data_IF_875938356910
#
_entry.id   IF_875938356910
#
_cell.length_a   1.000
_cell.length_b   1.000
_cell.length_c   1.000
_cell.angle_alpha   90.00
_cell.angle_beta   90.00
_cell.angle_gamma   90.00
#
_symmetry.space_group_name_H-M   'P 1'
#
loop_
_entity.id
_entity.type
_entity.pdbx_description
1 polymer ?
#
# COMPACT_ATOMS: atom_id res chain seq x y z
N UNK A 1 7.97 -14.41 -13.83
CA UNK A 1 7.01 -14.17 -12.72
C UNK A 1 6.19 -14.76 -13.60
N UNK A 2 5.68 -13.80 -14.99
CA UNK A 2 4.64 -14.63 -15.83
C UNK A 2 4.64 -15.65 -15.88
N UNK A 3 5.76 -16.99 -16.56
CA UNK A 3 6.02 -17.96 -16.99
C UNK A 3 5.69 -18.85 -15.54
N UNK A 4 5.68 -18.46 -14.29
CA UNK A 4 5.04 -19.28 -13.32
C UNK A 4 3.61 -19.29 -12.75
N UNK A 5 3.05 -18.13 -13.10
CA UNK A 5 1.41 -18.21 -13.35
C UNK A 5 0.61 -19.39 -14.69
N UNK A 6 1.70 -19.07 -15.86
CA UNK A 6 1.52 -19.84 -16.60
C UNK A 6 1.43 -20.87 -16.45
N UNK A 7 2.52 -21.78 -15.47
CA UNK A 7 2.34 -23.15 -15.44
C UNK A 7 1.40 -23.30 -14.15
N UNK A 8 1.23 -22.51 -13.62
CA UNK A 8 -0.04 -23.27 -12.54
C UNK A 8 -1.41 -23.37 -13.26
N UNK A 9 -1.30 -21.79 -14.14
CA UNK A 9 -2.95 -22.29 -14.94
C UNK A 9 -2.97 -23.56 -15.91
N UNK A 10 -1.87 -24.16 -16.67
CA UNK A 10 -1.45 -25.00 -17.38
C UNK A 10 -1.81 -26.71 -16.65
N UNK A 11 -1.19 -26.60 -15.38
CA UNK A 11 -1.43 -27.44 -14.51
C UNK A 11 -2.37 -28.08 -13.87
N UNK A 12 -3.25 -26.57 -13.78
CA UNK A 12 -4.40 -26.66 -12.81
C UNK A 12 -4.11 -26.48 -11.27
N UNK A 13 -3.03 -26.06 -11.20
CA UNK A 13 -2.56 -25.97 -9.65
C UNK A 13 -3.26 -24.70 -8.86
N UNK A 14 -3.57 -24.40 -7.54
CA UNK A 14 -3.59 -22.84 -7.12
C UNK A 14 -2.76 -22.58 -6.61
N UNK A 15 -2.70 -21.47 -6.61
CA UNK A 15 -1.01 -20.80 -6.21
C UNK A 15 -1.54 -19.83 -5.44
N UNK A 16 -1.04 -19.90 -4.26
CA UNK A 16 -1.31 -18.17 -3.28
C UNK A 16 0.06 -17.55 -3.38
N UNK A 17 0.01 -16.68 -3.87
CA UNK A 17 0.98 -14.76 -3.81
C UNK A 17 0.96 -14.62 -2.28
N UNK A 18 1.64 -13.98 -1.70
CA UNK A 18 2.26 -13.36 -0.38
C UNK A 18 2.61 -11.95 -0.99
N UNK A 19 2.48 -10.70 -1.00
CA UNK A 19 2.64 -9.28 -1.11
C UNK A 19 3.29 -8.74 0.07
N UNK A 20 4.30 -8.15 -0.23
CA UNK A 20 4.58 -7.60 1.37
C UNK A 20 4.69 -5.63 0.55
N UNK A 21 3.04 -5.14 0.80
CA UNK A 21 2.95 -3.70 0.47
C UNK A 21 1.89 -3.50 1.33
N UNK A 22 1.23 -2.68 1.51
CA UNK A 22 -0.18 -2.63 1.58
C UNK A 22 -0.85 -2.57 0.53
N UNK A 23 -1.87 -3.26 0.33
CA UNK A 23 -3.16 -3.33 -0.17
C UNK A 23 -4.11 -2.34 -0.33
N UNK A 24 -4.13 -1.72 0.45
CA UNK A 24 -5.49 -0.95 1.42
C UNK A 24 -5.03 0.39 1.81
N UNK A 25 -5.49 1.57 2.15
CA UNK A 25 -5.53 2.72 2.64
C UNK A 25 -6.14 2.48 3.72
N UNK A 26 -6.15 3.46 4.74
CA UNK A 26 -7.13 4.11 5.78
C UNK A 26 -8.47 4.15 5.45
N UNK A 27 -9.43 4.11 6.21
CA UNK A 27 -10.79 4.05 6.02
C UNK A 27 -10.95 5.66 5.68
N UNK A 28 -12.22 5.68 4.22
CA UNK A 28 -12.19 7.21 3.88
C UNK A 28 -11.18 7.84 2.67
N UNK A 29 -10.25 7.13 2.94
CA UNK A 29 -9.61 7.35 1.72
C UNK A 29 -10.10 7.56 -0.26
N UNK A 30 -10.67 6.45 0.03
CA UNK A 30 -11.15 6.28 -1.82
C UNK A 30 -12.22 7.74 -1.60
N UNK A 31 -12.97 8.03 -1.00
CA UNK A 31 -13.92 8.57 -1.03
C UNK A 31 -13.37 10.08 -0.32
N UNK A 32 -12.22 10.65 -0.21
CA UNK A 32 -11.50 11.82 0.15
C UNK A 32 -10.91 12.10 -1.13
N UNK A 33 -10.46 11.13 -1.97
CA UNK A 33 -9.70 11.34 -3.04
C UNK A 33 -10.58 11.47 -4.50
N UNK A 34 -11.58 10.87 -4.57
CA UNK A 34 -13.17 10.78 -5.40
C UNK A 34 -13.91 11.66 -5.38
N UNK A 35 -14.13 12.00 -4.09
CA UNK A 35 -15.32 13.11 -3.68
C UNK A 35 -16.46 12.03 -4.16
N UNK A 36 -16.25 10.77 -3.99
CA UNK A 36 -17.93 9.78 -4.52
C UNK A 36 -18.13 9.02 -2.60
N UNK A 37 -19.45 9.25 -2.86
CA UNK A 37 -19.60 8.05 -1.24
C UNK A 37 -19.80 6.66 -1.41
N UNK A 38 -19.43 6.46 -2.92
CA UNK A 38 -20.07 4.84 -3.09
C UNK A 38 -18.14 4.21 -3.38
N UNK A 39 -17.25 4.97 -3.25
CA UNK A 39 -16.20 5.20 -3.84
C UNK A 39 -15.15 3.69 -3.22
N UNK A 40 -14.51 2.65 -3.60
CA UNK A 40 -13.79 1.75 -2.84
C UNK A 40 -12.15 1.50 -3.11
N UNK A 41 -11.43 0.94 -2.56
CA UNK A 41 -10.16 0.51 -3.06
C UNK A 41 -9.91 0.61 -4.67
N UNK A 42 -10.84 0.18 -5.03
CA UNK A 42 -10.48 -0.21 -7.21
C UNK A 42 -10.54 1.33 -7.50
N UNK A 43 -10.96 2.19 -6.76
CA UNK A 43 -10.84 3.58 -7.68
C UNK A 43 -9.48 4.05 -7.28
N UNK A 44 -9.08 3.43 -6.11
CA UNK A 44 -7.59 3.99 -5.46
C UNK A 44 -6.96 3.45 -6.31
N UNK A 45 -6.50 2.14 -6.78
CA UNK A 45 -6.12 1.24 -7.42
C UNK A 45 -5.79 1.68 -9.40
N UNK A 46 -6.96 1.94 -9.18
CA UNK A 46 -7.24 3.32 -10.60
C UNK A 46 -6.35 4.14 -10.97
N UNK A 47 -6.17 4.85 -9.88
CA UNK A 47 -6.08 6.11 -9.46
C UNK A 47 -4.47 6.34 -9.72
N UNK A 48 -3.67 5.34 -8.78
CA UNK A 48 -2.58 5.12 -8.78
C UNK A 48 -1.69 4.74 -9.79
N UNK A 49 -2.85 3.17 -10.39
CA UNK A 49 -2.02 2.79 -11.79
C UNK A 49 -2.04 3.52 -13.23
N UNK A 50 -2.80 4.89 -12.95
CA UNK A 50 -3.00 5.34 -14.11
C UNK A 50 -1.80 6.73 -14.08
N UNK A 51 -1.61 6.95 -12.77
CA UNK A 51 -0.18 7.92 -12.64
C UNK A 51 0.98 7.60 -12.29
N UNK A 52 1.28 6.38 -11.59
CA UNK A 52 2.59 6.08 -11.23
C UNK A 52 3.16 5.38 -12.48
N UNK A 53 4.53 5.76 -12.96
CA UNK A 53 5.27 5.22 -13.73
C UNK A 53 6.49 5.10 -13.28
N UNK A 54 7.01 3.82 -13.65
CA UNK A 54 8.72 3.48 -13.07
C UNK A 54 9.92 2.90 -14.21
N UNK A 55 11.01 2.82 -14.11
CA UNK A 55 11.63 2.51 -15.09
C UNK A 55 12.65 1.13 -15.01
N UNK A 56 13.29 0.63 -15.60
CA UNK A 56 14.31 -0.61 -14.84
C UNK A 56 15.58 0.00 -13.94
N UNK A 57 15.63 1.28 -14.03
CA UNK A 57 16.64 2.00 -13.35
C UNK A 57 16.32 1.93 -11.93
N UNK A 58 14.72 2.02 -11.53
CA UNK A 58 14.35 1.84 -10.49
C UNK A 58 13.42 3.40 -10.26
N UNK A 59 13.74 3.95 -11.08
CA UNK A 59 13.17 5.29 -11.21
C UNK A 59 11.74 5.40 -11.10
N UNK A 60 11.41 6.32 -10.09
CA UNK A 60 9.63 6.26 -10.39
C UNK A 60 9.36 7.64 -10.15
N UNK A 61 7.45 8.26 -10.20
CA UNK A 61 7.38 9.30 -10.08
C UNK A 61 6.73 9.36 -8.98
N UNK A 62 6.61 8.64 -8.02
CA UNK A 62 5.65 8.86 -6.38
C UNK A 62 5.99 9.67 -5.60
N UNK A 63 6.49 10.44 -5.74
CA UNK A 63 6.30 11.96 -4.71
C UNK A 63 4.94 12.55 -5.85
N UNK A 64 5.45 12.50 -7.30
CA UNK A 64 4.64 13.70 -7.98
C UNK A 64 3.02 12.90 -7.46
N UNK A 65 2.77 11.91 -7.80
CA UNK A 65 1.91 11.38 -7.88
C UNK A 65 0.92 11.47 -5.78
N UNK A 66 2.02 11.02 -4.80
CA UNK A 66 1.60 11.42 -4.20
C UNK A 66 1.23 12.76 -3.57
N UNK A 67 2.05 13.56 -4.34
CA UNK A 67 1.57 15.50 -4.01
C UNK A 67 0.27 15.91 -4.84
N UNK A 68 0.15 15.05 -6.20
CA UNK A 68 -1.17 15.00 -6.89
C UNK A 68 -2.23 14.53 -5.70
N UNK A 69 -2.31 13.59 -4.81
CA UNK A 69 -3.00 13.12 -4.42
C UNK A 69 -3.48 14.38 -2.65
N UNK A 70 -2.52 14.22 -2.48
CA UNK A 70 -2.42 15.55 -1.24
C UNK A 70 -2.95 17.16 -1.70
N UNK A 71 -3.03 17.24 -2.86
CA UNK A 71 -3.28 18.63 -3.36
C UNK A 71 -4.99 18.39 -3.09
N UNK A 72 -5.56 17.30 -4.12
CA UNK A 72 -6.88 16.59 -4.17
C UNK A 72 -7.63 16.68 -2.74
N UNK A 73 -7.08 16.50 -1.92
CA UNK A 73 -7.76 15.76 -0.28
C UNK A 73 -7.49 16.70 0.80
N UNK A 74 -6.24 17.36 1.25
CA UNK A 74 -6.10 18.24 1.45
C UNK A 74 -7.00 19.97 1.66
N UNK A 75 -7.29 20.46 2.81
CA UNK A 75 -8.40 21.50 2.82
C UNK A 75 -7.43 22.89 2.21
N UNK A 76 -7.86 23.79 1.13
CA UNK A 76 -7.73 25.03 0.67
C UNK A 76 -7.45 25.40 1.55
N UNK A 77 -6.38 26.30 1.37
CA UNK A 77 -5.99 27.93 2.35
C UNK A 77 -6.17 28.78 1.40
N UNK A 78 -6.81 29.95 1.57
CA UNK A 78 -7.05 31.10 0.33
C UNK A 78 -5.01 31.44 0.92
N UNK A 79 -4.90 31.76 -0.67
CA UNK A 79 -3.82 32.75 -1.39
C UNK A 79 -2.99 31.47 -1.89
N UNK A 80 -2.82 30.44 -2.70
CA UNK A 80 -3.19 29.90 -3.39
C UNK A 80 -2.68 29.50 -5.08
N UNK A 81 -2.06 30.14 -5.89
CA UNK A 81 -2.50 30.22 -7.23
C UNK A 81 -1.59 29.07 -7.72
N UNK A 82 -2.26 27.52 -7.71
CA UNK A 82 -1.57 26.49 -8.73
C UNK A 82 -1.14 26.86 -10.03
N UNK A 83 0.27 27.31 -10.40
CA UNK A 83 0.52 27.63 -11.40
C UNK A 83 0.48 26.13 -12.13
N UNK A 84 -0.41 25.47 -13.41
CA UNK A 84 0.20 24.50 -14.17
C UNK A 84 1.33 24.54 -14.69
N UNK A 85 2.10 23.94 -14.32
CA UNK A 85 3.66 24.04 -14.96
C UNK A 85 3.67 22.79 -16.80
N UNK A 86 3.43 23.93 -17.66
CA UNK A 86 3.78 23.38 -18.68
C UNK A 86 4.80 24.03 -19.12
N UNK A 87 5.84 22.57 -19.62
CA UNK A 87 7.22 22.70 -19.70
C UNK A 87 7.27 23.59 -21.27
N UNK A 88 8.19 24.70 -21.49
CA UNK A 88 8.72 25.35 -22.87
C UNK A 88 9.57 25.69 -22.24
N UNK A 89 11.01 25.24 -23.21
CA UNK A 89 12.28 25.74 -23.04
C UNK A 89 12.50 26.92 -23.36
N UNK A 90 13.46 27.43 -22.43
CA UNK A 90 14.81 28.46 -22.70
C UNK A 90 15.55 29.43 -21.08
N UNK A 91 16.71 29.00 -21.02
CA UNK A 91 17.94 29.90 -20.89
C UNK A 91 17.43 30.92 -20.13
N UNK A 92 17.92 30.98 -18.75
CA UNK A 92 18.97 32.15 -18.33
C UNK A 92 19.00 33.33 -17.57
N UNK A 93 19.50 33.56 -16.15
CA UNK A 93 19.66 34.71 -15.26
C UNK A 93 18.69 36.01 -15.03
N UNK A 94 18.42 35.72 -13.78
CA UNK A 94 18.37 36.98 -12.80
C UNK A 94 18.45 37.21 -11.10
N UNK A 95 19.60 37.20 -10.74
CA UNK A 95 19.60 37.43 -9.49
C UNK A 95 18.12 38.01 -8.29
N UNK A 96 17.75 37.63 -7.08
CA UNK A 96 17.10 39.12 -6.81
C UNK A 96 16.78 38.30 -5.47
N UNK A 97 17.53 38.94 -5.08
CA UNK A 97 16.97 38.39 -3.00
C UNK A 97 16.03 39.41 -2.17
N UNK A 98 14.78 39.25 -2.16
CA UNK A 98 13.57 39.78 -1.63
C UNK A 98 13.30 38.86 -0.24
N UNK A 99 13.90 39.24 0.72
CA UNK A 99 13.80 38.92 2.47
C UNK A 99 12.08 39.63 2.43
N UNK A 100 11.58 39.05 2.16
CA UNK A 100 10.10 39.65 2.84
C UNK A 100 9.99 38.22 4.56
N UNK A 101 10.06 39.35 6.00
CA UNK A 101 9.44 38.50 6.68
C UNK A 101 8.01 38.89 7.05
N UNK A 102 6.95 37.80 6.84
CA UNK A 102 6.23 37.88 7.19
C UNK A 102 5.29 36.13 7.46
N UNK A 103 4.39 35.83 8.40
CA UNK A 103 3.56 34.60 8.77
C UNK A 103 2.91 33.85 7.38
N UNK A 104 2.57 32.70 7.86
CA UNK A 104 2.12 31.03 7.38
C UNK A 104 3.02 30.14 7.11
N UNK A 105 4.54 30.02 7.73
CA UNK A 105 5.34 28.54 7.90
C UNK A 105 5.00 27.38 8.19
N UNK A 106 3.59 26.95 7.06
CA UNK A 106 3.76 25.38 6.63
C UNK A 106 2.62 25.37 5.72
N UNK A 107 2.69 25.18 4.50
CA UNK A 107 1.66 25.46 3.40
C UNK A 107 0.66 24.02 3.53
N UNK A 108 -0.18 23.72 3.01
CA UNK A 108 -1.02 22.59 3.00
C UNK A 108 -0.60 21.27 3.00
N UNK A 109 0.26 20.76 4.12
CA UNK A 109 0.42 19.31 4.25
C UNK A 109 -0.81 18.85 3.70
N UNK A 110 -0.77 17.45 3.24
CA UNK A 110 -1.34 16.26 2.68
C UNK A 110 -1.09 14.78 4.05
N UNK A 111 -1.44 13.49 3.92
CA UNK A 111 -1.12 12.96 5.25
C UNK A 111 0.02 11.95 4.20
N UNK A 112 0.18 11.86 3.16
CA UNK A 112 1.33 11.06 2.14
C UNK A 112 2.52 12.67 2.46
N UNK A 113 3.55 11.68 3.04
CA UNK A 113 4.89 12.18 4.18
C UNK A 113 6.16 11.70 3.51
N UNK A 114 7.60 12.42 4.10
CA UNK A 114 8.94 11.77 3.86
C UNK A 114 9.65 11.76 2.64
N UNK A 115 9.40 12.89 1.79
CA UNK A 115 9.91 13.45 0.64
C UNK A 115 11.44 13.78 1.35
N UNK A 116 12.61 13.26 0.18
CA UNK A 116 13.61 14.08 0.57
C UNK A 116 13.72 15.55 0.27
N UNK A 117 14.77 16.23 1.76
CA UNK A 117 14.85 17.67 1.15
C UNK A 117 14.78 18.62 0.33
N UNK A 118 15.54 17.58 -0.84
CA UNK A 118 15.58 18.14 -2.30
C UNK A 118 14.38 18.31 -2.72
N UNK A 119 13.73 17.26 -2.76
CA UNK A 119 12.49 16.85 -3.53
C UNK A 119 11.16 17.75 -2.26
N UNK A 120 11.54 17.93 -1.35
CA UNK A 120 10.09 18.13 -0.48
C UNK A 120 9.16 19.59 -0.92
N UNK A 121 8.01 19.50 -0.79
CA UNK A 121 7.12 20.58 -1.15
C UNK A 121 6.14 20.68 -0.32
N UNK A 122 5.23 21.78 -0.36
CA UNK A 122 4.00 21.46 0.17
C UNK A 122 3.37 20.80 0.42
N UNK A 123 3.17 20.14 -0.78
CA UNK A 123 2.50 19.30 -0.81
C UNK A 123 3.11 17.77 -0.40
N UNK A 124 4.13 17.44 -0.33
CA UNK A 124 4.66 16.49 0.34
C UNK A 124 6.25 16.75 1.25
N UNK A 125 5.66 17.04 2.34
CA UNK A 125 6.15 17.80 3.57
C UNK A 125 7.62 16.66 3.82
N UNK A 126 8.60 16.58 4.33
CA UNK A 126 9.68 15.40 5.18
C UNK A 126 9.02 14.98 6.23
N UNK A 127 8.59 15.69 7.10
CA UNK A 127 8.41 15.53 7.85
C UNK A 127 6.68 14.25 8.28
N UNK A 128 6.38 13.93 9.17
CA UNK A 128 4.64 13.62 9.40
C UNK A 128 3.67 14.65 9.58
N UNK A 129 3.01 14.50 8.95
CA UNK A 129 1.66 15.33 9.88
C UNK A 129 1.10 14.67 10.87
N UNK A 130 0.04 15.93 11.41
CA UNK A 130 -0.81 15.12 12.85
C UNK A 130 -1.62 14.56 11.86
N UNK A 131 -2.13 13.34 12.79
CA UNK A 131 -3.10 12.62 12.54
C UNK A 131 -4.33 12.55 13.45
N UNK A 132 -5.45 12.14 13.46
CA UNK A 132 -6.06 11.90 11.63
C UNK A 132 -5.85 13.39 11.49
N UNK A 133 -5.83 13.13 9.72
CA UNK A 133 -5.62 13.79 8.86
C UNK A 133 -7.07 14.13 8.72
N UNK A 134 -7.63 15.85 8.68
CA UNK A 134 -8.72 16.30 8.07
C UNK A 134 -8.34 16.81 6.88
N UNK A 135 -9.36 15.91 6.18
CA UNK A 135 -9.41 16.33 5.03
C UNK A 135 -10.43 17.27 4.20
N UNK A 136 -10.26 18.02 3.07
CA UNK A 136 -10.95 19.27 2.39
C UNK A 136 -12.45 19.16 2.37
N UNK A 137 -12.81 17.36 2.30
CA UNK A 137 -14.65 16.94 2.60
C UNK A 137 -14.61 16.59 3.82
N UNK A 138 -14.34 17.32 5.19
CA UNK A 138 -14.23 16.43 6.23
C UNK A 138 -13.97 15.44 6.65
N UNK A 139 -13.81 14.65 5.77
CA UNK A 139 -12.94 12.87 6.07
C UNK A 139 -11.72 12.99 6.83
N UNK A 140 -12.24 12.23 8.09
CA UNK A 140 -10.72 11.85 9.15
C UNK A 140 -10.17 10.94 8.53
N UNK A 141 -8.79 10.70 8.16
CA UNK A 141 -7.74 9.58 7.75
C UNK A 141 -7.19 9.62 8.79
N UNK A 142 -7.57 7.86 9.05
CA UNK A 142 -6.30 7.68 10.21
C UNK A 142 -4.83 7.40 10.15
N UNK A 143 -3.98 7.42 10.96
CA UNK A 143 -2.81 7.66 10.38
C UNK A 143 -1.93 5.59 10.02
N UNK A 144 -2.93 4.80 10.80
CA UNK A 144 -2.75 3.09 10.35
C UNK A 144 -4.20 2.62 10.30
N UNK A 145 -4.19 2.00 9.66
CA UNK A 145 -5.25 0.70 9.35
C UNK A 145 -5.77 0.16 10.23
N UNK A 146 -6.65 -0.37 10.70
CA UNK A 146 -6.57 -1.36 11.95
C UNK A 146 -6.23 -2.44 11.96
N UNK A 147 -5.51 -3.29 10.73
CA UNK A 147 -4.90 -4.23 10.61
C UNK A 147 -3.93 -3.68 11.52
N UNK A 148 -2.87 -2.78 11.46
CA UNK A 148 -1.31 -2.64 11.84
C UNK A 148 -1.89 -2.39 13.42
N UNK A 149 -2.98 -2.12 13.84
CA UNK A 149 -2.92 -1.83 15.35
C UNK A 149 -3.21 -2.98 15.93
N UNK A 150 -3.30 -4.17 14.91
CA UNK A 150 -3.15 -5.51 15.65
C UNK A 150 -1.80 -6.64 15.50
N UNK A 151 -1.10 -5.55 14.40
CA UNK A 151 0.54 -6.49 14.29
C UNK A 151 1.54 -5.32 14.62
N UNK A 152 2.16 -5.32 15.60
CA UNK A 152 2.92 -4.22 16.06
C UNK A 152 4.38 -4.31 15.30
N UNK A 153 4.40 -3.15 14.48
CA UNK A 153 5.84 -3.54 13.57
C UNK A 153 5.65 -2.44 12.70
N UNK A 154 4.73 -3.50 12.22
CA UNK A 154 3.91 -2.76 10.69
C UNK A 154 4.08 -0.85 10.70
N UNK A 155 4.53 -0.49 9.44
CA UNK A 155 4.39 0.78 9.23
C UNK A 155 3.23 1.44 8.39
N UNK A 156 3.29 2.88 8.95
CA UNK A 156 1.99 3.73 8.25
C UNK A 156 1.68 3.51 6.71
N UNK A 157 0.85 3.72 5.75
CA UNK A 157 0.76 3.49 4.58
C UNK A 157 1.03 5.06 3.56
N UNK A 158 1.53 6.27 4.63
CA UNK A 158 1.22 7.56 3.79
C UNK A 158 3.16 7.75 3.81
N UNK A 159 4.15 6.76 4.64
CA UNK A 159 5.55 7.31 4.04
C UNK A 159 6.19 7.45 2.81
N UNK A 160 6.93 8.20 2.36
CA UNK A 160 7.11 7.69 0.76
C UNK A 160 8.87 7.59 1.02
N UNK A 161 9.96 7.96 1.85
CA UNK A 161 11.03 7.57 1.85
C UNK A 161 11.57 7.32 2.94
N UNK A 162 12.67 6.36 3.07
CA UNK A 162 13.46 5.87 4.00
C UNK A 162 13.04 4.82 4.85
N UNK A 163 13.85 4.51 5.67
CA UNK A 163 13.07 2.77 6.33
C UNK A 163 11.49 3.23 7.06
N UNK A 164 10.97 2.13 6.44
CA UNK A 164 9.68 2.05 6.83
C UNK A 164 8.72 3.27 5.65
N UNK A 165 8.99 3.28 4.22
CA UNK A 165 8.16 3.13 3.19
C UNK A 165 7.53 2.68 2.56
N UNK A 166 6.10 2.23 3.03
CA UNK A 166 5.51 1.45 2.76
C UNK A 166 4.26 2.37 2.00
N UNK A 167 4.05 3.69 2.25
CA UNK A 167 3.11 4.16 1.41
C UNK A 167 3.77 4.76 0.24
N UNK A 168 5.34 4.48 -0.13
CA UNK A 168 5.89 4.49 -1.30
C UNK A 168 5.78 3.07 -2.29
N UNK A 169 5.75 2.39 -1.51
CA UNK A 169 5.84 0.71 -2.13
C UNK A 169 4.54 0.11 -2.19
N UNK A 170 3.51 0.63 -1.32
CA UNK A 170 1.71 1.05 -1.72
C UNK A 170 1.65 1.54 -3.15
N UNK A 171 2.06 2.81 -3.38
CA UNK A 171 2.19 3.56 -4.70
C UNK A 171 2.21 2.33 -5.79
N UNK A 172 3.82 2.09 -5.76
CA UNK A 172 4.58 1.41 -7.01
C UNK A 172 4.12 0.16 -7.38
N UNK A 173 3.78 -0.54 -5.83
CA UNK A 173 3.05 -2.04 -6.14
C UNK A 173 2.18 -2.22 -6.84
N UNK A 174 0.85 -1.25 -6.15
CA UNK A 174 -0.35 -1.66 -6.82
C UNK A 174 -0.19 -1.31 -7.97
N UNK A 175 0.28 0.06 -8.06
CA UNK A 175 0.42 0.04 -9.97
C UNK A 175 0.54 -0.90 -10.89
N UNK A 176 1.78 -1.99 -10.25
CA UNK A 176 1.94 -3.21 -10.93
C UNK A 176 1.00 -3.91 -11.02
N UNK A 177 0.61 -4.31 -9.84
CA UNK A 177 -0.23 -5.10 -9.42
C UNK A 177 -1.91 -4.97 -10.53
N UNK A 178 -2.32 -3.89 -10.49
CA UNK A 178 -3.36 -3.22 -11.21
C UNK A 178 -3.50 -3.57 -12.65
N UNK A 179 -2.05 -3.46 -12.80
CA UNK A 179 -1.65 -3.45 -14.52
C UNK A 179 -1.85 -5.05 -14.52
N UNK A 180 -1.57 -5.89 -13.70
CA UNK A 180 -1.10 -7.51 -14.30
C UNK A 180 -2.69 -7.86 -13.92
N UNK A 181 -3.95 -7.16 -12.76
CA UNK A 181 -5.25 -7.68 -12.58
C UNK A 181 -5.61 -7.08 -13.99
N UNK A 182 -5.81 -6.46 -14.72
CA UNK A 182 -6.29 -6.08 -15.88
C UNK A 182 -6.06 -6.63 -16.89
N UNK A 183 -4.90 -7.55 -17.14
CA UNK A 183 -4.13 -8.74 -18.08
C UNK A 183 -5.46 -9.68 -18.64
N UNK A 184 -5.62 -9.63 -19.64
CA UNK A 184 -6.52 -10.67 -20.13
C UNK A 184 -6.07 -11.89 -19.95
N UNK A 185 -5.18 -11.89 -20.16
CA UNK A 185 -4.37 -13.69 -19.90
C UNK A 185 -4.86 -14.18 -18.47
N UNK A 186 -4.63 -13.08 -17.70
CA UNK A 186 -4.70 -13.86 -15.96
C UNK A 186 -6.29 -13.05 -15.25
N UNK A 187 -6.47 -12.28 -15.75
CA UNK A 187 -7.65 -11.54 -15.30
C UNK A 187 -8.51 -12.71 -14.26
N UNK A 188 -9.20 -13.55 -15.60
CA UNK A 188 -10.35 -14.80 -15.53
C UNK A 188 -9.78 -15.32 -13.93
N UNK A 189 -8.60 -15.61 -13.99
CA UNK A 189 -7.72 -16.76 -13.09
C UNK A 189 -7.52 -16.16 -11.88
N UNK A 190 -7.61 -14.62 -11.27
CA UNK A 190 -7.14 -14.36 -10.71
C UNK A 190 -8.00 -13.28 -9.23
N UNK A 191 -8.27 -13.33 -7.95
CA UNK A 191 -8.28 -12.51 -7.18
C UNK A 191 -7.30 -11.69 -6.05
N UNK A 192 -8.14 -10.64 -5.39
CA UNK A 192 -7.11 -10.33 -4.43
C UNK A 192 -7.90 -10.11 -3.22
N UNK A 193 -7.61 -11.31 -2.04
CA UNK A 193 -8.16 -10.96 -1.08
C UNK A 193 -7.32 -9.99 0.16
N UNK A 194 -8.50 -9.44 0.93
CA UNK A 194 -9.85 -9.80 1.12
C UNK A 194 -10.66 -8.83 0.35
N UNK A 195 -10.35 -7.83 -0.33
CA UNK A 195 -11.09 -7.33 -1.71
C UNK A 195 -12.36 -7.48 -2.52
N UNK A 196 -11.74 -8.56 -2.54
CA UNK A 196 -12.65 -9.70 -4.20
C UNK A 196 -13.62 -10.76 -3.60
N UNK A 197 -13.05 -11.61 -2.73
CA UNK A 197 -13.76 -12.54 -2.02
C UNK A 197 -13.97 -12.21 -0.61
N UNK A 198 -13.55 -11.07 0.04
CA UNK A 198 -14.53 -11.14 1.57
C UNK A 198 -13.08 -12.03 2.52
N UNK A 199 -13.78 -12.56 3.48
CA UNK A 199 -13.48 -13.30 4.47
C UNK A 199 -13.25 -14.59 4.53
N UNK A 200 -13.41 -14.59 2.74
CA UNK A 200 -13.33 -15.99 2.45
C UNK A 200 -12.66 -16.17 1.44
N UNK A 201 -11.70 -17.61 1.13
CA UNK A 201 -11.45 -18.43 -0.47
C UNK A 201 -11.69 -19.09 -1.38
N UNK A 202 -11.86 -19.02 -2.31
CA UNK A 202 -13.18 -19.53 -3.44
C UNK A 202 -12.07 -21.31 -3.37
N UNK A 203 -13.08 -22.43 -3.45
CA UNK A 203 -12.67 -23.79 -2.98
C UNK A 203 -12.07 -24.22 -4.52
N UNK A 204 -13.03 -23.62 -5.60
CA UNK A 204 -12.56 -24.19 -6.83
C UNK A 204 -11.85 -22.88 -7.85
N UNK A 205 -11.64 -21.60 -7.77
CA UNK A 205 -11.28 -20.50 -9.04
C UNK A 205 -11.66 -19.44 -7.92
N UNK A 206 -11.04 -18.61 -8.69
CA UNK A 206 -9.21 -18.41 -9.24
C UNK A 206 -8.54 -19.42 -8.67
N UNK A 207 -7.55 -19.44 -9.79
CA UNK A 207 -6.49 -20.37 -8.94
C UNK A 207 -5.48 -19.14 -8.75
N UNK A 208 -5.09 -18.30 -9.05
CA UNK A 208 -4.45 -17.45 -8.43
C UNK A 208 -5.17 -16.73 -7.28
N UNK A 209 -4.45 -16.80 -6.10
CA UNK A 209 -4.88 -15.57 -5.22
C UNK A 209 -3.54 -14.93 -4.41
N UNK A 210 -3.96 -13.34 -4.59
CA UNK A 210 -3.01 -12.96 -4.21
C UNK A 210 -3.47 -12.35 -2.67
N UNK A 211 -2.39 -12.42 -1.73
CA UNK A 211 -3.04 -11.77 -0.18
C UNK A 211 -1.71 -10.94 0.33
N UNK A 212 -1.73 -9.57 0.96
CA UNK A 212 -0.98 -8.87 1.75
C UNK A 212 -0.03 -10.04 2.97
N UNK A 213 1.05 -9.67 2.91
CA UNK A 213 1.84 -10.67 4.09
C UNK A 213 2.53 -9.48 4.53
N UNK A 214 3.20 -9.85 6.02
CA UNK A 214 4.28 -8.78 6.88
C UNK A 214 5.38 -9.91 6.93
N UNK A 215 6.14 -9.70 6.61
CA UNK A 215 7.32 -11.28 6.85
C UNK A 215 7.80 -10.41 8.22
N UNK A 216 7.45 -9.70 9.33
CA UNK A 216 7.72 -9.81 10.63
C UNK A 216 6.84 -10.70 11.16
N UNK A 217 5.07 -11.03 11.01
CA UNK A 217 4.87 -11.87 11.83
C UNK A 217 5.79 -13.53 11.68
N UNK A 218 6.61 -13.66 10.94
CA UNK A 218 7.58 -14.69 11.41
C UNK A 218 9.13 -14.79 11.72
N UNK A 219 8.85 -13.44 12.55
CA UNK A 219 10.45 -12.91 12.84
C UNK A 219 10.87 -14.10 13.93
N UNK A 220 9.92 -15.27 14.62
CA UNK A 220 11.04 -15.88 15.56
C UNK A 220 11.62 -16.74 14.58
N UNK A 221 10.57 -17.54 13.75
CA UNK A 221 11.14 -18.78 12.90
C UNK A 221 12.49 -18.07 11.92
N UNK A 222 12.53 -16.90 11.26
CA UNK A 222 13.41 -15.77 10.82
C UNK A 222 15.03 -16.06 11.54
N UNK A 223 14.19 -15.74 12.90
CA UNK A 223 15.98 -15.34 13.66
C UNK A 223 16.34 -16.94 13.90
N UNK A 224 15.12 -17.80 14.02
CA UNK A 224 16.21 -19.49 14.69
C UNK A 224 16.76 -20.02 13.54
N UNK A 225 16.25 -19.36 11.96
CA UNK A 225 17.13 -20.08 10.77
C UNK A 225 18.04 -19.15 10.93
N UNK A 226 18.30 -18.19 10.85
CA UNK A 226 19.41 -17.36 10.83
C UNK A 226 20.45 -17.05 11.66
N UNK A 227 20.24 -17.83 12.75
CA UNK A 227 20.96 -18.09 13.96
C UNK A 227 22.04 -19.98 13.84
N UNK A 228 21.01 -20.65 12.77
CA UNK A 228 21.28 -21.90 11.90
C UNK A 228 22.16 -21.23 10.99
N UNK A 229 21.87 -20.85 10.25
CA UNK A 229 22.73 -20.11 8.83
C UNK A 229 23.26 -19.12 8.89
N UNK A 230 24.53 -18.88 9.39
CA UNK A 230 25.50 -17.71 9.71
C UNK A 230 25.77 -16.73 8.72
N UNK A 231 25.23 -16.46 7.55
CA UNK A 231 25.92 -15.09 6.90
C UNK A 231 24.44 -15.52 5.53
N UNK A 232 23.24 -16.06 5.82
CA UNK A 232 22.49 -15.79 5.16
C UNK A 232 21.60 -14.09 4.87
N UNK A 233 21.41 -13.59 3.57
CA UNK A 233 19.92 -12.61 3.71
C UNK A 233 19.09 -12.98 4.59
N UNK A 234 19.21 -11.92 5.56
CA UNK A 234 17.71 -11.94 6.03
C UNK A 234 16.13 -11.56 5.76
N UNK A 235 16.23 -11.06 4.23
CA UNK A 235 15.07 -11.12 3.40
C UNK A 235 14.82 -12.33 2.70
N UNK A 236 15.99 -13.19 2.18
CA UNK A 236 15.71 -14.13 1.65
C UNK A 236 14.89 -15.56 2.65
N UNK A 237 15.21 -15.28 3.70
CA UNK A 237 15.31 -15.95 4.94
C UNK A 237 13.20 -15.48 5.39
N UNK A 238 13.11 -14.37 5.24
CA UNK A 238 11.69 -14.02 5.27
C UNK A 238 11.03 -14.84 4.13
N UNK A 239 11.16 -14.56 3.08
CA UNK A 239 10.33 -15.51 1.66
C UNK A 239 10.58 -16.79 1.67
N UNK A 240 11.61 -17.44 2.51
CA UNK A 240 11.81 -18.96 2.60
C UNK A 240 10.76 -19.41 3.86
N UNK A 241 10.58 -18.29 4.64
CA UNK A 241 9.69 -18.68 6.20
C UNK A 241 8.12 -18.41 5.75
N UNK A 242 7.51 -17.93 4.59
CA UNK A 242 6.64 -17.63 4.09
C UNK A 242 6.09 -18.43 3.63
N UNK A 243 7.10 -19.31 2.52
CA UNK A 243 6.60 -20.19 1.74
C UNK A 243 6.62 -21.20 2.36
N UNK A 244 7.74 -21.99 3.72
CA UNK A 244 7.00 -23.35 4.62
C UNK A 244 6.18 -22.77 5.01
N UNK A 245 5.95 -21.89 5.52
CA UNK A 245 4.92 -21.82 6.78
C UNK A 245 3.49 -22.09 5.87
N UNK A 246 3.09 -21.41 4.94
CA UNK A 246 1.95 -21.70 3.95
C UNK A 246 2.16 -23.06 3.38
N UNK A 247 3.12 -23.83 2.41
CA UNK A 247 3.20 -25.04 2.60
C UNK A 247 2.83 -25.94 3.51
N UNK A 248 3.39 -25.68 4.95
CA UNK A 248 2.95 -26.84 5.76
C UNK A 248 1.33 -26.50 6.31
N UNK A 249 0.89 -25.02 6.18
CA UNK A 249 -1.05 -25.11 6.88
C UNK A 249 -1.74 -25.70 5.83
N UNK A 250 -1.19 -25.29 4.25
CA UNK A 250 -1.94 -26.15 3.40
C UNK A 250 -1.77 -27.70 3.37
N UNK A 251 -0.76 -28.18 3.59
CA UNK A 251 -0.28 -29.99 3.85
C UNK A 251 -1.56 -29.77 5.16
N UNK A 252 -1.91 -29.26 5.98
CA UNK A 252 -2.26 -29.78 7.34
C UNK A 252 -3.64 -28.88 7.43
N UNK A 253 -4.27 -28.71 5.91
CA UNK A 253 -5.02 -28.28 5.85
C UNK A 253 -5.81 -26.92 6.63
N UNK A 254 -4.94 -26.42 7.11
CA UNK A 254 -5.42 -25.17 8.19
C UNK A 254 -5.46 -23.84 7.25
N UNK A 255 -4.83 -24.05 6.07
CA UNK A 255 -4.57 -22.48 5.25
C UNK A 255 -5.50 -21.62 4.87
N UNK A 256 -6.78 -22.13 4.62
CA UNK A 256 -7.98 -21.16 4.94
C UNK A 256 -8.47 -20.61 6.01
N UNK A 257 -8.44 -21.37 7.07
CA UNK A 257 -8.86 -20.47 8.41
C UNK A 257 -7.69 -19.19 8.46
N UNK A 258 -6.86 -19.07 7.91
CA UNK A 258 -6.21 -17.69 8.36
C UNK A 258 -6.49 -16.10 7.33
N UNK A 259 -7.26 -17.03 6.44
CA UNK A 259 -8.16 -15.73 5.31
C UNK A 259 -9.88 -15.38 5.98
N UNK A 260 -10.30 -16.17 7.36
CA UNK A 260 -11.08 -15.60 7.69
C UNK A 260 -11.11 -14.34 8.52
N UNK A 261 -11.98 -13.82 9.26
CA UNK A 261 -12.42 -12.67 9.36
C UNK A 261 -12.05 -13.28 11.30
N UNK A 262 -10.62 -12.32 11.82
CA UNK A 262 -10.71 -12.21 13.45
C UNK A 262 -12.09 -12.40 14.83
N UNK A 263 -12.12 -12.70 14.90
CA UNK A 263 -13.69 -13.06 15.69
C UNK A 263 -13.72 -11.44 16.84
N UNK A 264 -13.06 -10.61 16.73
CA UNK A 264 -12.73 -9.28 17.73
C UNK A 264 -13.57 -8.50 16.51
N UNK A 265 -13.34 -8.70 14.98
CA UNK A 265 -13.58 -8.13 14.55
C UNK A 265 -15.27 -7.36 14.43
N UNK A 266 -15.61 -6.10 14.75
CA UNK A 266 -17.27 -6.16 14.13
C UNK A 266 -17.61 -5.98 12.78
N UNK A 267 -18.68 -6.38 11.91
CA UNK A 267 -19.23 -6.26 10.59
C UNK A 267 -18.67 -4.61 10.30
N UNK A 268 -19.00 -3.91 11.09
CA UNK A 268 -18.36 -2.63 9.97
C UNK A 268 -17.00 -2.64 9.80
N UNK A 269 -16.19 -3.10 10.68
CA UNK A 269 -14.68 -3.08 10.28
C UNK A 269 -14.46 -4.31 9.58
N UNK A 270 -15.12 -5.14 9.10
CA UNK A 270 -15.36 -6.67 7.98
C UNK A 270 -15.35 -5.84 6.92
N UNK A 271 -16.40 -4.90 7.09
CA UNK A 271 -16.64 -4.30 5.81
C UNK A 271 -15.50 -3.30 5.29
N UNK A 272 -14.93 -2.45 6.08
CA UNK A 272 -14.00 -1.45 6.18
C UNK A 272 -12.85 -2.01 5.26
N UNK A 273 -12.02 -3.96 6.02
CA UNK A 273 -11.09 -3.98 5.31
C UNK A 273 -11.00 -4.43 3.89
N UNK A 274 -12.69 -5.09 3.60
CA UNK A 274 -13.39 -5.54 2.01
C UNK A 274 -13.22 -4.04 1.19
N UNK A 275 -13.27 -2.85 1.66
CA UNK A 275 -13.69 -2.00 0.48
C UNK A 275 -12.52 -0.83 0.92
N UNK A 276 -11.78 -0.60 1.92
CA UNK A 276 -10.80 0.05 1.30
C UNK A 276 -9.28 -0.28 2.14
N UNK A 277 -9.21 -0.68 3.92
CA UNK A 277 -8.21 -0.67 4.16
C UNK A 277 -7.38 -2.60 3.98
N UNK A 278 -8.21 -3.60 3.29
CA UNK A 278 -7.60 -4.30 3.55
C UNK A 278 -7.15 -5.18 4.16
N UNK A 279 -5.95 -6.49 4.66
CA UNK A 279 -5.88 -7.16 5.95
C UNK A 279 -4.36 -7.62 5.39
N UNK A 280 -3.70 -8.39 6.29
CA UNK A 280 -2.52 -9.05 6.31
C UNK A 280 -2.57 -10.31 6.63
N UNK A 281 -2.67 -11.32 5.92
CA UNK A 281 -2.43 -12.92 6.11
C UNK A 281 -1.89 -12.90 7.30
N UNK A 282 -3.10 -13.73 8.35
CA UNK A 282 -2.43 -13.99 9.36
C UNK A 282 -2.67 -13.25 10.48
N UNK A 283 -2.36 -12.01 10.42
CA UNK A 283 -2.88 -10.88 11.17
C UNK A 283 -4.55 -11.90 11.44
N UNK A 284 -4.33 -12.50 13.07
CA UNK A 284 -5.28 -12.82 13.89
C UNK A 284 -4.85 -12.44 15.80
N UNK A 285 -5.91 -12.08 16.48
CA UNK A 285 -5.94 -11.44 17.72
C UNK A 285 -4.54 -12.42 18.40
N UNK A 286 -4.45 -13.89 17.94
CA UNK A 286 -3.62 -14.97 18.39
C UNK A 286 -2.33 -14.56 17.06
N UNK A 287 -1.21 -14.29 17.89
CA UNK A 287 0.49 -14.61 17.26
C UNK A 287 0.50 -15.69 16.74
N UNK A 288 0.73 -15.79 15.11
CA UNK A 288 0.69 -16.94 13.78
C UNK A 288 2.19 -18.03 15.26
N UNK A 289 1.39 -19.25 15.11
CA UNK A 289 2.08 -20.57 15.91
C UNK A 289 2.51 -20.99 15.03
#
# INVERSE_FOLDING_TARGET
MREIFRQCLKDEKRLLVGIDIALGAPKGLPQALTRRTDADWRDVWKEIATQICDDEQNANNRFEVAANFNSRISPHQPGLNVRKTTRSSTSLLSTEVNTISGEVTHGIQGPYWGAPHARAGRLTPPYSPEFPFRTANGILLARQRFVEMLAPGTQDTWKLCGIGSVGSQSLTGIARLEAFRQDPEFQPHLCIWPFETGWTVPDQQPLILFAEIWPGLLKQEVARQQALESGRIRDELQVLAWCRWAQAMSRNQRLSSYFQSPQVLTESLQSCAVTSEGWILGVTNTKLA
#
